data_IF_274659767283
#
_entry.id   IF_274659767283
#
_cell.length_a   1.000
_cell.length_b   1.000
_cell.length_c   1.000
_cell.angle_alpha   90.00
_cell.angle_beta   90.00
_cell.angle_gamma   90.00
#
_symmetry.space_group_name_H-M   'P 1'
#
loop_
_entity.id
_entity.type
_entity.pdbx_description
1 polymer ?
#
# COMPACT_ATOMS: atom_id res chain seq x y z
N UNK A 1 -23.50 -24.26 0.61
CA UNK A 1 -23.55 -22.86 1.05
C UNK A 1 -23.12 -22.14 -0.05
N UNK A 2 -24.05 -20.93 -0.33
CA UNK A 2 -23.93 -20.00 -1.07
C UNK A 2 -23.16 -18.57 -0.20
N UNK A 3 -22.16 -18.67 -0.61
CA UNK A 3 -21.11 -17.64 0.08
C UNK A 3 -21.54 -16.03 -0.30
N UNK A 4 -22.58 -15.62 0.84
CA UNK A 4 -22.22 -14.14 -0.06
C UNK A 4 -21.54 -12.89 0.18
N UNK A 5 -21.02 -12.64 -1.15
CA UNK A 5 -19.76 -11.82 -0.96
C UNK A 5 -20.03 -10.42 -0.95
N UNK A 6 -19.75 -9.53 -0.25
CA UNK A 6 -20.61 -8.06 -0.18
C UNK A 6 -20.27 -7.42 -1.12
N UNK A 7 -20.89 -6.43 -1.69
CA UNK A 7 -20.63 -5.57 -3.15
C UNK A 7 -19.54 -5.05 -3.09
N UNK A 8 -18.78 -4.54 -1.86
CA UNK A 8 -17.88 -3.72 -1.48
C UNK A 8 -16.24 -4.60 -2.11
N UNK A 9 -16.83 -5.82 -1.52
CA UNK A 9 -15.70 -6.51 -1.97
C UNK A 9 -15.33 -6.66 -3.80
N UNK A 10 -16.64 -6.27 -4.66
CA UNK A 10 -16.07 -6.59 -5.70
C UNK A 10 -16.07 -5.24 -6.80
N UNK A 11 -16.21 -4.38 -5.65
CA UNK A 11 -15.56 -2.84 -5.94
C UNK A 11 -14.04 -2.80 -6.51
N UNK A 12 -13.39 -3.19 -6.18
CA UNK A 12 -12.17 -3.60 -6.66
C UNK A 12 -11.40 -1.65 -6.22
N UNK A 13 -11.44 -1.58 -4.90
CA UNK A 13 -11.01 -0.43 -3.91
C UNK A 13 -9.52 -0.30 -4.41
N UNK A 14 -9.11 -1.05 -4.24
CA UNK A 14 -7.54 -1.57 -4.50
C UNK A 14 -6.39 -1.51 -5.45
N UNK A 15 -7.32 -1.17 -6.94
CA UNK A 15 -6.82 -0.80 -7.84
C UNK A 15 -5.96 0.60 -8.30
N UNK A 16 -6.17 1.26 -7.70
CA UNK A 16 -5.12 2.40 -7.43
C UNK A 16 -3.47 2.11 -7.30
N UNK A 17 -3.44 1.23 -5.89
CA UNK A 17 -2.31 0.71 -5.30
C UNK A 17 -1.21 -0.20 -6.63
N UNK A 18 -2.15 -1.07 -7.49
CA UNK A 18 -1.74 -2.07 -8.47
C UNK A 18 -1.30 -1.50 -9.53
N UNK A 19 -2.14 -0.47 -10.02
CA UNK A 19 -1.83 0.60 -11.55
C UNK A 19 -0.50 1.70 -11.10
N UNK A 20 -0.63 2.22 -9.70
CA UNK A 20 0.46 2.95 -9.18
C UNK A 20 2.19 2.41 -8.80
N UNK A 21 1.89 0.86 -8.35
CA UNK A 21 3.26 0.16 -7.63
C UNK A 21 3.34 -0.36 -9.01
N UNK A 22 4.34 -0.18 -9.71
CA UNK A 22 4.79 -0.89 -10.60
C UNK A 22 5.40 -2.41 -10.40
N UNK A 23 6.35 -3.09 -9.55
CA UNK A 23 6.81 -3.97 -8.90
C UNK A 23 5.69 -4.75 -8.17
N UNK A 24 5.14 -5.99 -8.58
CA UNK A 24 4.29 -7.05 -8.36
C UNK A 24 5.41 -7.73 -7.36
N UNK A 25 4.63 -8.88 -6.16
CA UNK A 25 5.16 -9.50 -5.34
C UNK A 25 6.65 -10.37 -5.58
N UNK A 26 6.18 -10.22 -6.57
CA UNK A 26 7.08 -11.66 -7.16
C UNK A 26 8.48 -10.88 -8.10
N UNK A 27 7.96 -9.35 -8.59
CA UNK A 27 9.37 -8.29 -8.66
C UNK A 27 9.74 -8.08 -8.00
N UNK A 28 9.21 -7.66 -6.79
CA UNK A 28 9.95 -7.31 -5.11
C UNK A 28 10.49 -8.37 -4.79
N UNK A 29 10.55 -9.76 -4.74
CA UNK A 29 11.09 -10.58 -4.29
C UNK A 29 12.23 -11.17 -5.01
N UNK A 30 12.49 -11.20 -6.15
CA UNK A 30 13.74 -10.93 -7.18
C UNK A 30 14.58 -9.88 -6.67
N UNK A 31 13.71 -8.33 -6.54
CA UNK A 31 14.81 -7.13 -6.30
C UNK A 31 15.55 -7.29 -5.16
N UNK A 32 14.76 -7.78 -4.02
CA UNK A 32 15.38 -8.30 -2.62
C UNK A 32 16.08 -9.08 -2.87
N UNK A 33 15.87 -10.20 -3.23
CA UNK A 33 17.20 -11.51 -3.29
C UNK A 33 18.40 -10.89 -3.96
N UNK A 34 18.06 -9.91 -5.14
CA UNK A 34 19.51 -9.71 -5.64
C UNK A 34 20.28 -8.66 -4.47
N UNK A 35 19.72 -7.84 -3.94
CA UNK A 35 20.04 -7.59 -2.77
C UNK A 35 20.71 -8.38 -1.25
N UNK A 36 20.23 -9.68 -1.61
CA UNK A 36 20.53 -10.25 -0.17
C UNK A 36 19.92 -9.98 0.92
N UNK A 37 18.20 -9.19 0.77
CA UNK A 37 17.62 -8.98 1.69
C UNK A 37 16.13 -9.79 1.57
N UNK A 38 15.42 -10.20 2.57
CA UNK A 38 14.35 -10.85 2.78
C UNK A 38 12.75 -10.30 2.95
N UNK A 39 12.91 -9.12 3.25
CA UNK A 39 12.02 -8.46 3.01
C UNK A 39 12.08 -6.42 3.09
N UNK A 40 11.51 -5.94 2.53
CA UNK A 40 10.51 -4.34 2.52
C UNK A 40 10.98 -3.66 3.99
N UNK A 41 10.93 -4.35 5.30
CA UNK A 41 11.32 -3.70 6.27
C UNK A 41 12.99 -4.02 6.85
N UNK A 42 13.17 -4.93 5.99
CA UNK A 42 15.00 -5.24 6.27
C UNK A 42 15.97 -4.14 5.49
N UNK A 43 15.14 -3.87 4.25
CA UNK A 43 15.71 -2.80 3.49
C UNK A 43 15.52 -1.55 4.40
N UNK A 44 13.94 -1.31 4.42
CA UNK A 44 13.77 0.14 5.61
C UNK A 44 15.05 0.20 6.81
N UNK A 45 15.30 -0.76 7.37
CA UNK A 45 16.22 -1.21 8.83
C UNK A 45 17.42 -0.48 8.16
N UNK A 46 18.07 -0.90 7.23
CA UNK A 46 19.29 -1.17 6.76
C UNK A 46 19.71 0.50 5.88
N UNK A 47 19.06 1.36 5.41
CA UNK A 47 18.55 2.41 4.81
C UNK A 47 18.06 3.68 5.65
N UNK A 48 17.29 3.47 6.62
CA UNK A 48 16.58 5.02 6.98
C UNK A 48 17.44 4.62 8.37
N UNK A 49 17.91 5.47 8.57
CA UNK A 49 18.45 6.00 9.84
C UNK A 49 17.12 6.10 11.31
N UNK A 50 17.33 5.60 12.46
CA UNK A 50 16.09 5.23 12.97
C UNK A 50 15.93 6.47 13.84
N UNK A 51 16.66 7.37 13.91
CA UNK A 51 16.52 8.79 14.48
C UNK A 51 15.71 9.73 14.01
N UNK A 52 15.28 9.26 12.45
CA UNK A 52 14.67 10.41 11.74
C UNK A 52 13.55 9.25 11.45
N UNK A 53 13.22 8.27 11.26
CA UNK A 53 12.19 7.03 11.47
C UNK A 53 10.91 7.75 11.90
N UNK A 54 9.40 7.35 11.19
CA UNK A 54 8.24 7.81 11.67
C UNK A 54 8.03 6.78 13.35
N UNK A 55 7.73 7.50 14.40
CA UNK A 55 7.57 6.80 15.74
C UNK A 55 6.18 6.21 15.52
N UNK A 56 5.45 6.83 15.10
CA UNK A 56 3.80 6.63 15.44
C UNK A 56 3.27 6.54 13.99
N UNK A 57 3.29 5.26 13.56
CA UNK A 57 2.49 5.08 12.17
C UNK A 57 1.33 5.28 12.12
N UNK A 58 0.47 4.78 13.08
CA UNK A 58 -0.74 4.80 13.60
C UNK A 58 -1.49 6.28 13.49
N UNK A 59 -1.00 7.09 14.14
CA UNK A 59 -0.98 8.74 14.55
C UNK A 59 -1.18 9.37 13.30
N UNK A 60 -0.60 8.67 12.36
CA UNK A 60 -0.44 9.45 10.97
C UNK A 60 -1.54 8.99 9.26
N UNK A 61 -1.58 7.42 10.06
CA UNK A 61 -2.50 7.06 9.55
C UNK A 61 -4.35 7.25 9.69
N UNK A 62 -4.11 7.36 10.62
CA UNK A 62 -5.51 8.09 11.11
C UNK A 62 -5.52 9.59 10.77
N UNK A 63 -4.76 10.45 10.95
CA UNK A 63 -4.60 11.69 10.08
C UNK A 63 -5.10 11.88 8.83
N UNK A 64 -4.51 10.96 7.80
CA UNK A 64 -4.72 11.18 6.74
C UNK A 64 -5.71 10.14 5.74
N UNK A 65 -6.53 9.22 6.34
CA UNK A 65 -7.80 8.67 6.83
C UNK A 65 -7.56 7.80 5.53
N UNK A 66 -8.98 7.06 5.34
CA UNK A 66 -8.65 5.77 4.74
C UNK A 66 -8.72 5.98 3.19
N UNK A 67 -7.73 5.22 2.52
CA UNK A 67 -7.17 5.48 1.24
C UNK A 67 -8.69 5.45 0.37
N UNK A 68 -8.87 6.29 -0.58
CA UNK A 68 -9.95 6.19 -1.50
C UNK A 68 -9.22 5.17 -2.96
N UNK A 69 -10.66 4.99 -4.00
CA UNK A 69 -10.38 4.89 -5.28
C UNK A 69 -10.18 6.22 -6.01
N UNK A 70 -9.48 5.83 -7.22
CA UNK A 70 -9.75 6.89 -8.34
C UNK A 70 -10.70 7.58 -8.89
N UNK A 71 -12.05 7.07 -9.02
CA UNK A 71 -12.96 7.42 -9.41
C UNK A 71 -13.92 8.42 -8.13
N UNK A 72 -13.41 8.09 -6.62
CA UNK A 72 -13.83 8.84 -5.30
C UNK A 72 -13.35 10.91 -5.76
N UNK A 73 -11.52 10.11 -5.83
CA UNK A 73 -10.92 11.68 -6.26
C UNK A 73 -11.57 12.53 -7.26
N UNK A 74 -12.05 11.82 -8.06
CA UNK A 74 -12.42 12.43 -9.88
C UNK A 74 -13.53 12.90 -9.54
N UNK A 75 -14.77 12.84 -8.52
CA UNK A 75 -15.82 13.39 -8.40
C UNK A 75 -15.52 14.40 -7.22
N UNK A 76 -14.40 14.07 -6.09
CA UNK A 76 -14.04 15.02 -5.47
C UNK A 76 -13.86 16.26 -5.76
N UNK A 77 -13.22 16.05 -6.63
CA UNK A 77 -12.17 17.12 -7.15
C UNK A 77 -12.58 17.88 -8.58
N UNK A 78 -13.95 17.62 -8.85
CA UNK A 78 -14.68 18.34 -9.49
C UNK A 78 -16.07 19.10 -8.82
N UNK A 79 -15.96 18.99 -7.83
CA UNK A 79 -16.92 19.43 -6.73
C UNK A 79 -16.68 21.38 -6.49
#
# INVERSE_FOLDING_TARGET
MTQHIPLSALEQNADFIRRHIGPGPQDQQAMLAALGLSSLDELADKVVPRGIRLADVAAYEQALGAGCTEQQVLQELRA
#
